data_IF_982439960012
#
_entry.id   IF_982439960012
#
_cell.length_a   1.000
_cell.length_b   1.000
_cell.length_c   1.000
_cell.angle_alpha   90.00
_cell.angle_beta   90.00
_cell.angle_gamma   90.00
#
_symmetry.space_group_name_H-M   'P 1'
#
loop_
_entity.id
_entity.type
_entity.pdbx_description
1 polymer ?
#
# COMPACT_ATOMS: atom_id res chain seq x y z
N UNK A 1 15.35 -4.61 5.38
CA UNK A 1 13.92 -4.58 4.95
C UNK A 1 13.40 -3.14 4.89
N UNK A 2 14.10 -1.89 4.33
CA UNK A 2 13.48 -0.74 3.88
C UNK A 2 11.84 -0.48 3.51
N UNK A 3 11.61 -1.54 1.90
CA UNK A 3 10.35 -1.49 1.46
C UNK A 3 9.58 -2.29 2.38
N UNK A 4 9.34 -3.29 3.14
CA UNK A 4 8.45 -3.79 4.48
C UNK A 4 7.83 -2.80 5.09
N UNK A 5 8.90 -1.94 6.11
CA UNK A 5 8.55 -0.78 6.68
C UNK A 5 7.47 0.16 6.17
N UNK A 6 7.48 0.50 4.86
CA UNK A 6 6.98 1.41 4.09
C UNK A 6 5.46 1.02 3.71
N UNK A 7 5.43 -0.30 3.54
CA UNK A 7 4.27 -1.17 2.93
C UNK A 7 3.35 -1.23 4.36
N UNK A 8 3.87 -1.58 5.38
CA UNK A 8 3.09 -1.11 6.92
C UNK A 8 2.56 -0.05 6.67
N UNK A 9 3.64 0.94 6.69
CA UNK A 9 2.87 2.43 6.92
C UNK A 9 1.98 2.76 5.79
N UNK A 10 1.87 2.59 4.55
CA UNK A 10 0.75 2.65 3.43
C UNK A 10 -0.39 1.71 4.18
N UNK A 11 -0.39 0.67 4.42
CA UNK A 11 -1.71 -0.48 5.09
C UNK A 11 -2.08 0.79 6.25
N UNK A 12 -1.25 1.32 7.07
CA UNK A 12 -1.81 1.95 8.18
C UNK A 12 -2.31 3.57 7.54
N UNK A 13 -2.17 3.45 6.94
CA UNK A 13 -2.87 5.21 6.33
C UNK A 13 -3.91 4.74 5.30
N UNK A 14 -3.91 3.53 4.98
CA UNK A 14 -5.30 3.10 4.27
C UNK A 14 -5.12 3.50 2.93
N UNK A 15 -3.57 3.41 2.36
CA UNK A 15 -3.04 3.40 0.60
C UNK A 15 -3.18 1.94 -0.26
N UNK A 16 -2.78 1.04 0.70
CA UNK A 16 -3.12 -0.46 0.30
C UNK A 16 -3.91 -1.14 1.27
N UNK A 17 -4.33 -2.29 0.36
CA UNK A 17 -4.99 -3.01 1.02
C UNK A 17 -4.25 -4.13 2.51
N UNK A 18 -4.97 -5.08 3.19
CA UNK A 18 -4.12 -5.98 3.53
C UNK A 18 -3.74 -6.83 2.88
N UNK A 19 -2.62 -8.14 3.38
CA UNK A 19 -1.85 -8.97 2.49
C UNK A 19 -2.78 -9.81 2.26
N UNK A 20 -3.08 -10.09 0.96
CA UNK A 20 -3.89 -11.67 0.37
C UNK A 20 -3.11 -12.52 0.22
N UNK A 21 -3.49 -13.90 0.93
CA UNK A 21 -3.54 -15.13 1.22
C UNK A 21 -1.53 -15.54 -0.18
N UNK A 22 -1.77 -14.48 -1.31
CA UNK A 22 -0.62 -15.45 -1.75
C UNK A 22 0.40 -13.95 -1.77
N UNK A 23 0.30 -13.21 -0.55
CA UNK A 23 1.76 -12.69 -0.74
C UNK A 23 1.45 -11.04 -1.41
N UNK A 24 0.05 -10.57 -2.19
CA UNK A 24 -0.36 -9.64 -2.83
C UNK A 24 -0.85 -8.40 -2.11
N UNK A 25 -0.56 -7.53 -2.54
CA UNK A 25 -1.53 -6.38 -1.97
C UNK A 25 -1.92 -5.07 -3.30
N UNK A 26 -3.42 -4.76 -3.08
CA UNK A 26 -3.26 -3.72 -3.93
C UNK A 26 -3.55 -2.12 -3.28
N UNK A 27 -3.60 -1.49 -4.20
CA UNK A 27 -3.24 -0.19 -4.21
C UNK A 27 -4.67 0.80 -4.28
N UNK A 28 -5.10 1.47 -3.28
CA UNK A 28 -6.77 1.83 -3.46
C UNK A 28 -6.30 3.37 -2.89
N UNK A 29 -5.29 4.19 -3.23
CA UNK A 29 -5.31 5.71 -3.05
C UNK A 29 -5.34 6.05 -4.51
N UNK A 30 -6.43 6.96 -4.83
CA UNK A 30 -6.37 7.49 -6.26
C UNK A 30 -5.18 7.81 -6.65
N UNK A 31 -4.66 8.41 -7.95
CA UNK A 31 -4.27 8.19 -8.80
C UNK A 31 -3.94 10.18 -8.56
N UNK A 32 -2.37 10.56 -8.03
CA UNK A 32 -1.99 11.89 -8.13
C UNK A 32 -2.62 12.79 -8.85
N UNK A 33 -2.98 13.83 -8.47
CA UNK A 33 -3.87 15.08 -9.11
C UNK A 33 -2.66 15.26 -9.95
N UNK A 34 -2.68 15.33 -11.33
CA UNK A 34 -1.71 16.29 -12.24
C UNK A 34 -1.71 17.26 -12.03
N UNK A 35 -0.01 18.22 -12.38
CA UNK A 35 -0.37 19.71 -12.35
C UNK A 35 -1.44 20.42 -12.64
#
# INVERSE_FOLDING_TARGET
NRAARLIEAMEAAGVVTEMATNGQREVLAPPPVGD
#
